data_IF_995510541650
#
_entry.id   IF_995510541650
#
_cell.length_a   1.000
_cell.length_b   1.000
_cell.length_c   1.000
_cell.angle_alpha   90.00
_cell.angle_beta   90.00
_cell.angle_gamma   90.00
#
_symmetry.space_group_name_H-M   'P 1'
#
loop_
_entity.id
_entity.type
_entity.pdbx_description
1 polymer ?
#
# COMPACT_ATOMS: atom_id res chain seq x y z
N UNK A 1 -23.60 -8.99 -15.95
CA UNK A 1 -23.39 -7.90 -16.04
C UNK A 1 -21.91 -7.99 -14.72
N UNK A 2 -21.15 -7.59 -15.41
CA UNK A 2 -20.01 -7.07 -14.57
C UNK A 2 -19.66 -5.36 -14.21
N UNK A 3 -19.68 -5.67 -12.37
CA UNK A 3 -19.72 -4.77 -11.85
C UNK A 3 -18.08 -4.61 -11.70
N UNK A 4 -17.45 -4.05 -12.89
CA UNK A 4 -16.11 -3.49 -12.85
C UNK A 4 -15.70 -2.37 -12.12
N UNK A 5 -15.04 -2.17 -10.48
CA UNK A 5 -15.11 -0.36 -10.19
C UNK A 5 -13.85 0.30 -11.04
N UNK A 6 -14.84 0.57 -12.18
CA UNK A 6 -13.81 1.37 -12.92
C UNK A 6 -13.96 2.94 -12.95
N UNK A 7 -13.18 3.85 -12.36
CA UNK A 7 -13.11 5.00 -11.82
C UNK A 7 -13.66 6.11 -13.67
N UNK A 8 -15.50 6.04 -13.58
CA UNK A 8 -15.74 6.30 -15.24
C UNK A 8 -17.44 6.30 -14.11
N UNK A 9 -17.36 7.43 -13.72
CA UNK A 9 -18.89 7.78 -13.29
C UNK A 9 -20.37 7.90 -14.30
N UNK A 10 -19.72 7.69 -15.71
CA UNK A 10 -21.02 8.16 -16.52
C UNK A 10 -21.81 6.38 -16.36
N UNK A 11 -20.62 5.25 -16.97
CA UNK A 11 -21.23 3.95 -16.90
C UNK A 11 -21.92 3.37 -15.68
N UNK A 12 -21.51 3.61 -14.74
CA UNK A 12 -22.35 3.44 -13.53
C UNK A 12 -23.72 3.49 -13.11
N UNK A 13 -24.61 4.72 -14.16
CA UNK A 13 -25.93 4.87 -14.15
C UNK A 13 -26.79 3.78 -14.30
N UNK A 14 -25.81 3.44 -15.73
CA UNK A 14 -26.40 2.24 -16.52
C UNK A 14 -26.89 0.96 -16.07
N UNK A 15 -25.77 0.78 -15.30
CA UNK A 15 -25.68 -0.59 -14.63
C UNK A 15 -26.44 -0.53 -13.37
N UNK A 16 -27.09 0.28 -12.75
CA UNK A 16 -27.57 0.09 -11.32
C UNK A 16 -29.39 -0.09 -11.78
N UNK A 17 -29.71 0.87 -12.72
CA UNK A 17 -30.63 1.12 -13.34
C UNK A 17 -31.17 0.20 -13.99
N UNK A 18 -30.07 -0.80 -14.48
CA UNK A 18 -30.34 -2.34 -15.40
C UNK A 18 -30.48 -3.51 -14.13
N UNK A 19 -29.85 -3.11 -12.95
CA UNK A 19 -30.15 -4.35 -12.00
C UNK A 19 -31.62 -4.00 -11.54
N UNK A 20 -31.84 -2.81 -11.29
CA UNK A 20 -33.20 -2.35 -10.76
C UNK A 20 -34.65 -2.72 -11.71
N UNK A 21 -33.82 -3.27 -13.45
CA UNK A 21 -35.12 -3.35 -13.92
C UNK A 21 -35.04 -4.59 -14.37
N UNK A 22 -34.14 -5.54 -13.90
CA UNK A 22 -33.76 -6.77 -14.10
C UNK A 22 -32.87 -7.51 -13.22
N UNK A 23 -33.88 -7.90 -12.02
CA UNK A 23 -32.85 -8.14 -10.29
C UNK A 23 -32.86 -9.54 -10.78
N UNK A 24 -33.40 -10.32 -11.24
CA UNK A 24 -32.79 -11.92 -12.00
C UNK A 24 -31.65 -11.78 -12.60
N UNK A 25 -31.03 -11.28 -12.60
CA UNK A 25 -29.73 -11.23 -13.94
C UNK A 25 -28.67 -11.20 -12.79
N UNK A 26 -27.82 -12.58 -12.80
CA UNK A 26 -26.55 -13.06 -12.00
C UNK A 26 -25.58 -11.71 -12.04
N UNK A 27 -24.87 -11.02 -11.32
CA UNK A 27 -23.84 -10.15 -11.37
C UNK A 27 -22.80 -10.70 -10.78
N UNK A 28 -21.47 -10.81 -11.49
CA UNK A 28 -20.39 -11.06 -10.49
C UNK A 28 -19.72 -9.76 -9.75
N UNK A 29 -19.26 -9.33 -8.78
CA UNK A 29 -18.22 -8.27 -7.69
C UNK A 29 -17.70 -8.39 -7.41
N UNK A 30 -16.92 -7.89 -6.50
CA UNK A 30 -15.84 -7.61 -5.63
C UNK A 30 -16.60 -7.95 -4.37
N UNK A 31 -15.78 -8.74 -3.46
CA UNK A 31 -16.27 -8.97 -1.94
C UNK A 31 -15.82 -7.61 -0.93
N UNK A 32 -16.23 -6.76 -1.04
CA UNK A 32 -15.64 -5.63 -0.42
C UNK A 32 -15.63 -5.51 0.98
N UNK A 33 -16.06 -6.35 1.58
CA UNK A 33 -15.95 -6.28 2.94
C UNK A 33 -14.71 -7.63 3.41
N UNK A 34 -14.14 -8.42 2.74
CA UNK A 34 -13.35 -9.90 2.37
C UNK A 34 -11.55 -8.38 2.03
N UNK A 35 -12.31 -7.39 1.14
CA UNK A 35 -11.15 -6.73 0.85
C UNK A 35 -10.41 -5.67 1.89
N UNK A 36 -11.76 -5.26 2.46
CA UNK A 36 -11.67 -4.28 3.96
C UNK A 36 -10.97 -5.15 4.94
N UNK A 37 -11.35 -6.30 5.21
CA UNK A 37 -10.99 -7.01 6.16
C UNK A 37 -9.37 -7.59 5.93
N UNK A 38 -8.92 -7.92 4.89
CA UNK A 38 -7.90 -8.30 4.17
C UNK A 38 -6.93 -7.22 4.66
N UNK A 39 -7.05 -5.65 4.39
CA UNK A 39 -6.33 -4.59 4.76
C UNK A 39 -6.29 -4.28 6.64
N UNK A 40 -7.24 -4.21 7.00
CA UNK A 40 -7.66 -4.22 8.33
C UNK A 40 -6.47 -4.96 9.24
N UNK A 41 -7.06 -6.58 8.93
CA UNK A 41 -6.08 -7.59 9.43
C UNK A 41 -4.60 -7.25 9.27
N UNK A 42 -4.01 -6.83 7.92
CA UNK A 42 -2.74 -6.29 7.78
C UNK A 42 -2.55 -5.38 8.72
N UNK A 43 -3.00 -4.46 8.82
CA UNK A 43 -2.56 -3.00 9.84
C UNK A 43 -2.56 -3.74 10.77
N UNK A 44 -3.33 -4.72 11.55
CA UNK A 44 -3.50 -4.84 12.94
C UNK A 44 -2.45 -6.20 13.21
N UNK A 45 -1.75 -6.51 12.43
CA UNK A 45 -0.85 -7.43 12.73
C UNK A 45 0.71 -6.58 12.74
N UNK A 46 0.22 -5.15 11.94
CA UNK A 46 1.66 -4.66 12.30
C UNK A 46 1.59 -3.75 13.61
N UNK A 47 0.48 -4.30 14.41
CA UNK A 47 0.30 -3.80 16.28
C UNK A 47 -0.09 -2.56 16.47
N UNK A 48 -1.21 -2.26 15.26
CA UNK A 48 -1.61 -0.46 15.55
C UNK A 48 -2.72 -1.29 16.12
N UNK A 49 -3.14 0.03 16.79
CA UNK A 49 -4.38 0.03 17.96
C UNK A 49 -5.55 1.15 17.61
N UNK A 50 -4.77 1.71 16.60
CA UNK A 50 -5.85 3.29 16.26
C UNK A 50 -6.08 2.87 14.47
N UNK A 51 -7.48 3.49 14.13
CA UNK A 51 -7.37 3.30 12.70
C UNK A 51 -8.39 4.00 12.00
N UNK A 52 -8.01 4.46 10.78
CA UNK A 52 -8.76 5.61 9.90
C UNK A 52 -9.40 4.66 9.07
N UNK A 53 -10.55 5.36 8.04
CA UNK A 53 -10.52 5.23 7.08
C UNK A 53 -10.77 6.52 5.85
N UNK A 54 -9.92 6.48 5.04
CA UNK A 54 -10.08 8.07 3.90
C UNK A 54 -10.90 7.24 2.85
N UNK A 55 -12.07 8.25 2.99
CA UNK A 55 -12.88 8.07 1.87
C UNK A 55 -13.12 8.62 1.01
N UNK A 56 -14.11 8.56 -0.36
CA UNK A 56 -14.90 9.71 -1.11
C UNK A 56 -16.28 10.09 -0.86
N UNK A 57 -16.33 11.70 -1.17
CA UNK A 57 -17.45 12.42 -1.03
C UNK A 57 -18.68 10.87 -1.39
N UNK A 58 -20.11 10.94 -0.72
CA UNK A 58 -20.98 9.89 -1.14
C UNK A 58 -21.79 10.58 -2.43
N UNK A 59 -21.82 10.16 -3.39
CA UNK A 59 -23.08 10.00 -4.63
C UNK A 59 -23.85 8.98 -4.26
N UNK A 60 -24.92 9.15 -4.71
CA UNK A 60 -25.52 8.06 -4.85
C UNK A 60 -25.02 6.80 -6.40
N UNK A 61 -24.37 6.75 -6.45
CA UNK A 61 -23.64 6.10 -7.60
C UNK A 61 -22.10 4.93 -6.76
N UNK A 62 -22.11 5.52 -5.56
CA UNK A 62 -20.86 5.07 -5.21
C UNK A 62 -21.27 3.85 -4.09
N UNK A 63 -22.30 2.92 -4.68
CA UNK A 63 -22.25 1.25 -3.71
C UNK A 63 -21.01 0.72 -3.16
N UNK A 64 -20.14 0.80 -3.84
CA UNK A 64 -19.12 0.21 -3.52
C UNK A 64 -18.20 0.51 -2.20
N UNK A 65 -18.12 2.34 -2.22
CA UNK A 65 -17.73 2.84 -0.77
C UNK A 65 -18.55 2.64 0.17
N UNK A 66 -19.81 2.87 0.15
CA UNK A 66 -20.37 2.79 1.17
C UNK A 66 -20.67 1.30 1.98
N UNK A 67 -20.38 0.29 0.92
CA UNK A 67 -19.83 -1.50 1.47
C UNK A 67 -18.85 -1.10 2.02
N UNK A 68 -17.63 -0.16 1.58
CA UNK A 68 -16.31 -0.74 2.36
C UNK A 68 -15.95 0.31 3.52
N UNK A 69 -17.03 1.28 3.72
CA UNK A 69 -17.20 2.13 4.87
C UNK A 69 -17.97 1.11 6.22
N UNK A 70 -19.10 0.55 5.24
CA UNK A 70 -19.25 -0.41 6.36
C UNK A 70 -18.91 -1.68 6.76
N UNK A 71 -17.95 -2.05 6.51
CA UNK A 71 -17.29 -3.47 6.48
C UNK A 71 -16.45 -2.46 7.35
N UNK A 72 -15.47 -1.89 7.57
CA UNK A 72 -14.14 -1.07 7.95
C UNK A 72 -15.46 -0.65 9.56
N UNK A 73 -16.44 0.10 9.44
CA UNK A 73 -16.85 0.04 10.78
C UNK A 73 -17.00 -0.86 11.67
N UNK A 74 -17.66 -2.03 10.85
CA UNK A 74 -18.26 -3.27 11.45
C UNK A 74 -16.94 -3.98 12.20
N UNK A 75 -16.00 -4.10 11.23
CA UNK A 75 -14.38 -4.56 12.09
C UNK A 75 -13.68 -4.14 13.02
N UNK A 76 -13.63 -2.46 12.75
CA UNK A 76 -12.97 -1.39 13.72
C UNK A 76 -14.09 -1.85 15.40
N UNK A 77 -15.75 -2.12 15.21
CA UNK A 77 -16.26 -2.01 16.24
C UNK A 77 -15.86 -3.58 16.73
N UNK A 78 -16.42 -4.42 16.63
CA UNK A 78 -16.16 -6.01 16.94
C UNK A 78 -14.75 -5.84 17.69
N UNK A 79 -13.43 -5.26 17.38
CA UNK A 79 -12.49 -5.32 18.11
C UNK A 79 -12.35 -4.09 19.42
N UNK A 80 -13.55 -3.28 19.10
CA UNK A 80 -13.38 -2.05 20.38
C UNK A 80 -12.13 -0.73 20.11
N UNK A 81 -11.80 -0.97 18.70
CA UNK A 81 -10.61 -0.09 18.45
C UNK A 81 -11.51 1.02 18.01
N UNK A 82 -10.52 2.53 18.32
CA UNK A 82 -11.15 4.00 18.24
C UNK A 82 -11.09 4.43 17.00
N UNK A 83 -12.03 4.53 15.49
CA UNK A 83 -11.81 4.60 14.52
C UNK A 83 -12.72 6.26 13.72
N UNK A 84 -12.24 6.81 12.83
CA UNK A 84 -12.93 7.65 12.13
C UNK A 84 -12.87 7.21 10.37
N UNK A 85 -13.91 7.64 9.83
CA UNK A 85 -14.19 7.93 8.66
C UNK A 85 -13.76 9.03 8.03
N UNK A 86 -12.89 9.41 7.53
CA UNK A 86 -13.27 10.96 6.53
C UNK A 86 -13.25 10.97 5.07
N UNK A 87 -14.52 11.28 5.02
CA UNK A 87 -15.05 11.32 3.29
C UNK A 87 -13.71 12.08 2.24
N UNK A 88 -13.38 13.24 3.08
CA UNK A 88 -12.70 14.49 1.92
C UNK A 88 -13.95 15.11 1.18
N UNK A 89 -13.36 15.34 0.09
CA UNK A 89 -14.14 16.38 -0.73
C UNK A 89 -13.75 15.46 -1.88
N UNK A 90 -15.18 16.20 -3.69
CA UNK A 90 -14.42 15.94 -4.56
C UNK A 90 -13.34 16.74 -4.88
N UNK A 91 -12.86 15.28 -5.50
CA UNK A 91 -11.13 16.33 -5.86
C UNK A 91 -11.42 17.41 -7.45
N UNK A 92 -10.84 17.91 -7.96
CA UNK A 92 -11.15 18.72 -9.47
C UNK A 92 -9.90 19.84 -9.24
N UNK A 93 -8.87 20.04 -10.58
CA UNK A 93 -8.42 20.74 -10.52
C UNK A 93 -8.51 22.41 -10.10
N UNK A 94 -9.84 22.65 -9.86
CA UNK A 94 -10.17 23.74 -9.25
C UNK A 94 -10.40 23.56 -7.20
N UNK A 95 -10.68 22.46 -7.36
CA UNK A 95 -11.07 22.51 -5.48
C UNK A 95 -9.27 21.72 -4.45
N UNK A 96 -8.56 21.61 -5.53
CA UNK A 96 -7.73 20.31 -5.30
C UNK A 96 -6.62 21.36 -4.02
N UNK A 97 -6.55 22.62 -3.93
CA UNK A 97 -5.73 23.18 -2.78
C UNK A 97 -6.77 22.68 -1.57
N UNK A 98 -7.84 23.60 -1.64
CA UNK A 98 -8.66 23.58 -0.79
C UNK A 98 -8.81 22.25 -0.13
N UNK A 99 -9.22 21.06 -1.10
CA UNK A 99 -9.45 19.52 -0.75
C UNK A 99 -8.04 18.81 0.53
N UNK A 100 -6.78 19.47 -0.66
CA UNK A 100 -5.24 18.99 0.27
C UNK A 100 -4.73 19.79 1.46
N UNK A 101 -5.53 20.52 1.58
CA UNK A 101 -5.44 21.67 2.99
C UNK A 101 -6.25 20.83 3.67
N UNK A 102 -7.52 20.53 3.47
CA UNK A 102 -8.45 20.07 4.69
C UNK A 102 -7.71 18.58 4.92
N UNK A 103 -7.43 17.73 3.66
CA UNK A 103 -7.02 16.36 4.34
C UNK A 103 -5.28 16.49 5.17
N UNK A 104 -4.35 17.39 4.93
CA UNK A 104 -3.67 17.98 5.80
C UNK A 104 -4.19 18.09 7.08
N UNK A 105 -5.26 19.22 7.29
CA UNK A 105 -4.87 19.35 8.97
C UNK A 105 -5.75 18.50 9.16
N UNK A 106 -6.69 17.27 8.47
CA UNK A 106 -7.43 15.81 9.13
C UNK A 106 -6.04 15.31 9.84
N UNK A 107 -4.82 14.49 8.92
CA UNK A 107 -4.13 14.22 9.15
C UNK A 107 -3.21 14.58 10.43
N UNK A 108 -3.07 16.00 10.61
CA UNK A 108 -2.29 16.52 11.84
C UNK A 108 -3.03 16.33 12.89
N UNK A 109 -4.32 16.24 12.81
CA UNK A 109 -5.45 15.95 14.17
C UNK A 109 -5.36 14.52 14.09
N UNK A 110 -5.11 13.71 13.46
CA UNK A 110 -5.21 12.27 14.25
C UNK A 110 -4.30 11.45 14.97
N UNK A 111 -4.50 11.09 16.20
CA UNK A 111 -3.57 10.58 16.82
C UNK A 111 -2.78 9.31 16.12
N UNK A 112 -1.68 9.69 16.79
CA UNK A 112 -0.52 8.73 16.02
C UNK A 112 0.03 8.00 17.30
N UNK A 113 0.52 6.83 17.13
CA UNK A 113 0.69 5.58 15.60
C UNK A 113 -1.11 5.15 15.05
N UNK A 114 -0.94 5.32 13.40
CA UNK A 114 -2.47 5.02 13.50
C UNK A 114 -2.07 4.79 11.92
N UNK A 115 -2.85 3.47 11.60
CA UNK A 115 -3.63 3.04 10.36
C UNK A 115 -4.37 3.30 9.96
N UNK A 116 -4.14 4.04 8.67
CA UNK A 116 -5.14 4.30 7.70
C UNK A 116 -5.77 3.22 6.22
N UNK A 117 -7.00 2.52 6.14
CA UNK A 117 -7.28 2.17 5.18
C UNK A 117 -8.11 3.19 3.91
N UNK A 118 -7.43 3.76 2.87
CA UNK A 118 -8.11 4.18 1.87
C UNK A 118 -8.59 3.15 1.21
N UNK A 119 -10.16 3.87 1.08
CA UNK A 119 -11.05 3.31 0.09
C UNK A 119 -10.55 2.89 -1.16
N UNK A 120 -9.51 3.71 -2.03
CA UNK A 120 -8.90 2.86 -3.46
C UNK A 120 -7.43 3.49 -3.24
N UNK A 121 -6.19 3.24 -4.45
CA UNK A 121 -5.19 3.10 -4.21
C UNK A 121 -4.91 5.12 -4.69
N UNK A 122 -5.66 5.35 -5.45
CA UNK A 122 -5.71 6.70 -6.02
C UNK A 122 -6.13 7.91 -4.48
N UNK A 123 -6.91 7.39 -4.01
CA UNK A 123 -7.32 8.23 -2.03
C UNK A 123 -5.36 7.85 -1.17
N UNK A 124 -4.91 6.72 -1.32
CA UNK A 124 -3.85 6.14 -0.29
C UNK A 124 -2.92 7.28 -1.07
N UNK A 125 -2.65 7.60 -2.41
CA UNK A 125 -1.39 8.31 -2.74
C UNK A 125 -2.03 9.55 -2.56
N UNK A 126 -3.06 10.39 -2.25
CA UNK A 126 -3.53 11.39 -1.54
C UNK A 126 -2.53 11.88 -0.31
N UNK A 127 -3.07 10.87 0.49
CA UNK A 127 -2.45 10.50 1.98
C UNK A 127 -0.89 10.50 1.76
N UNK A 128 -0.53 9.84 1.07
CA UNK A 128 1.23 9.71 1.16
C UNK A 128 1.67 11.66 0.65
N UNK A 129 0.83 11.45 -0.32
CA UNK A 129 1.07 13.45 -0.71
C UNK A 129 1.13 14.25 0.47
N UNK A 130 0.42 14.23 0.96
CA UNK A 130 -0.03 14.88 2.59
C UNK A 130 0.99 14.57 3.42
N UNK A 131 1.36 13.33 3.93
CA UNK A 131 2.31 13.27 4.85
C UNK A 131 3.54 13.52 4.30
N UNK A 132 4.07 13.23 3.06
CA UNK A 132 5.38 14.33 2.79
C UNK A 132 5.40 15.29 2.63
N UNK A 133 4.40 16.00 2.67
CA UNK A 133 4.20 17.80 2.99
C UNK A 133 4.23 18.02 3.65
N UNK A 134 3.61 17.24 4.81
CA UNK A 134 3.51 17.58 6.62
C UNK A 134 4.63 16.99 7.38
N UNK A 135 5.58 15.96 6.85
CA UNK A 135 6.73 15.57 7.03
C UNK A 135 6.39 14.83 8.11
N UNK A 136 5.24 13.87 8.09
CA UNK A 136 5.40 12.76 8.63
C UNK A 136 5.00 11.89 8.28
N UNK A 137 6.05 10.84 9.00
CA UNK A 137 6.82 9.95 8.85
C UNK A 137 5.73 8.56 8.65
N UNK A 138 6.12 7.87 7.38
CA UNK A 138 5.22 6.90 6.76
C UNK A 138 6.16 5.38 6.70
N UNK A 139 5.81 4.80 7.29
CA UNK A 139 4.39 4.05 8.13
C UNK A 139 4.83 3.91 9.79
N UNK A 140 5.83 5.21 10.37
CA UNK A 140 6.21 4.89 11.89
C UNK A 140 5.06 5.46 12.28
N UNK A 141 4.47 7.24 11.98
CA UNK A 141 3.46 7.75 12.85
C UNK A 141 1.97 7.44 11.94
N UNK A 142 2.03 7.34 10.46
CA UNK A 142 0.98 6.71 9.47
C UNK A 142 1.30 5.82 8.48
N UNK A 143 0.75 4.29 9.01
CA UNK A 143 0.31 3.48 8.40
C UNK A 143 -0.46 3.61 7.23
N UNK A 144 -0.26 3.36 6.37
CA UNK A 144 -1.11 3.51 5.09
C UNK A 144 -1.22 2.60 4.07
N UNK A 145 -2.58 1.73 3.37
CA UNK A 145 -2.79 0.52 3.01
C UNK A 145 -4.27 1.20 2.25
N UNK A 146 -3.55 0.89 0.72
CA UNK A 146 -4.77 0.93 -0.20
C UNK A 146 -5.49 0.01 -0.46
N UNK A 147 -6.12 0.08 -2.12
CA UNK A 147 -7.20 -1.27 -2.51
C UNK A 147 -6.82 -1.20 -3.74
N UNK A 148 -6.80 -1.79 -4.65
CA UNK A 148 -6.97 -2.05 -6.22
C UNK A 148 -5.41 -2.63 -6.39
N UNK A 149 -4.11 -2.56 -6.25
CA UNK A 149 -2.85 -1.97 -6.17
C UNK A 149 -3.03 -2.10 -8.18
N UNK A 150 -2.45 -0.73 -7.81
CA UNK A 150 -2.64 -0.10 -9.23
C UNK A 150 -1.63 0.47 -9.47
N UNK A 151 -0.68 0.08 -10.20
CA UNK A 151 0.76 0.23 -10.49
C UNK A 151 1.31 1.56 -10.73
N UNK A 152 -0.04 2.60 -11.41
CA UNK A 152 0.54 3.88 -11.57
C UNK A 152 0.69 4.06 -10.15
N UNK A 153 -0.18 4.26 -9.28
CA UNK A 153 -0.57 4.80 -7.82
C UNK A 153 0.61 4.39 -6.97
N UNK A 154 1.23 3.06 -7.52
CA UNK A 154 2.07 2.46 -7.02
C UNK A 154 3.83 3.11 -7.17
N UNK A 155 3.30 3.66 -8.55
CA UNK A 155 4.89 4.20 -8.37
C UNK A 155 5.16 5.57 -8.78
N UNK A 156 4.20 6.73 -8.10
CA UNK A 156 3.80 7.69 -8.42
C UNK A 156 4.17 8.80 -7.42
N UNK A 157 4.60 7.51 -6.60
CA UNK A 157 5.09 7.88 -5.09
C UNK A 157 6.14 8.05 -4.20
N UNK A 158 7.08 8.65 -3.32
CA UNK A 158 8.16 8.60 -3.03
C UNK A 158 8.78 6.94 -1.84
N UNK A 159 7.17 6.66 -1.41
CA UNK A 159 7.33 5.71 -0.66
C UNK A 159 6.15 4.42 -1.13
N UNK A 160 6.39 3.62 -1.49
CA UNK A 160 5.61 2.06 -2.26
C UNK A 160 4.45 2.09 -1.75
N UNK A 161 3.57 2.14 -2.15
CA UNK A 161 2.06 2.07 -1.18
C UNK A 161 1.73 0.10 -1.22
N UNK A 162 1.62 -0.02 -0.14
CA UNK A 162 0.91 -1.37 0.38
C UNK A 162 -0.35 -1.37 -0.20
N UNK A 163 -1.13 -2.18 -0.94
CA UNK A 163 -2.59 -2.73 -1.52
C UNK A 163 -2.80 -3.70 -1.22
N UNK A 164 -3.99 -3.51 -1.22
CA UNK A 164 -5.08 -5.34 -1.48
C UNK A 164 -5.28 -5.63 -2.92
N UNK A 165 -4.84 -6.45 -3.61
CA UNK A 165 -4.90 -7.04 -4.47
C UNK A 165 -6.23 -7.38 -5.14
N UNK A 166 -7.05 -7.25 -5.69
CA UNK A 166 -8.37 -7.20 -6.08
C UNK A 166 -8.63 -8.40 -7.04
N UNK A 167 -9.76 -9.35 -7.17
CA UNK A 167 -9.63 -10.52 -7.93
C UNK A 167 -10.21 -10.12 -9.58
N UNK A 168 -9.84 -8.99 -9.80
CA UNK A 168 -10.49 -9.07 -11.50
C UNK A 168 -10.33 -10.20 -12.34
N UNK A 169 -9.01 -10.59 -12.65
CA UNK A 169 -9.32 -11.70 -13.53
C UNK A 169 -10.09 -12.61 -13.17
N UNK A 170 -10.29 -12.94 -11.91
CA UNK A 170 -10.84 -14.38 -11.49
C UNK A 170 -12.51 -13.64 -11.78
N UNK A 171 -13.25 -12.41 -11.56
CA UNK A 171 -14.13 -12.02 -11.99
C UNK A 171 -14.29 -11.69 -13.05
N UNK A 172 -13.74 -11.19 -13.99
CA UNK A 172 -13.77 -11.15 -15.69
C UNK A 172 -14.20 -13.19 -15.96
N UNK A 173 -13.22 -14.05 -15.49
CA UNK A 173 -13.72 -15.19 -16.34
C UNK A 173 -15.11 -15.86 -15.39
N UNK A 174 -15.42 -16.13 -14.38
CA UNK A 174 -16.65 -15.77 -13.32
C UNK A 174 -17.66 -15.47 -14.57
N UNK A 175 -17.70 -14.28 -14.59
CA UNK A 175 -18.54 -13.41 -15.55
C UNK A 175 -18.97 -13.52 -16.95
N UNK A 176 -17.69 -14.09 -17.49
CA UNK A 176 -17.70 -14.81 -19.22
C UNK A 176 -18.25 -16.59 -18.99
N UNK A 177 -17.94 -17.31 -18.01
CA UNK A 177 -18.24 -18.47 -17.88
C UNK A 177 -20.06 -17.99 -17.62
N UNK A 178 -20.86 -17.28 -16.95
CA UNK A 178 -21.91 -17.36 -16.67
C UNK A 178 -22.62 -16.97 -18.11
N UNK A 179 -22.25 -15.77 -18.44
CA UNK A 179 -22.62 -15.88 -19.74
C UNK A 179 -22.48 -16.54 -21.07
N UNK A 180 -21.50 -17.32 -20.94
CA UNK A 180 -21.63 -18.71 -22.38
C UNK A 180 -22.69 -19.49 -21.81
N UNK A 181 -22.29 -19.87 -20.53
CA UNK A 181 -23.84 -21.05 -20.03
C UNK A 181 -25.03 -20.49 -20.18
N UNK A 182 -25.40 -19.48 -20.19
CA UNK A 182 -26.63 -18.48 -20.38
C UNK A 182 -27.35 -18.53 -22.13
N UNK A 183 -25.58 -17.99 -22.76
CA UNK A 183 -26.13 -18.15 -23.90
C UNK A 183 -26.14 -19.77 -24.80
N UNK A 184 -25.70 -20.91 -23.96
CA UNK A 184 -26.01 -21.77 -24.08
C UNK A 184 -27.18 -22.81 -23.75
N UNK A 185 -28.36 -21.80 -23.14
CA UNK A 185 -29.50 -21.75 -22.57
C UNK A 185 -29.69 -22.66 -21.60
N UNK A 186 -28.59 -22.65 -20.93
CA UNK A 186 -28.17 -23.86 -19.36
C UNK A 186 -28.91 -22.34 -18.10
N UNK A 187 -29.43 -23.21 -17.33
CA UNK A 187 -29.69 -22.35 -15.93
C UNK A 187 -28.33 -21.77 -15.47
N UNK A 188 -28.43 -20.71 -15.38
CA UNK A 188 -27.40 -20.07 -14.45
C UNK A 188 -27.85 -19.49 -13.04
N UNK A 189 -27.03 -19.38 -11.76
CA UNK A 189 -27.77 -19.12 -10.76
C UNK A 189 -28.18 -17.81 -10.75
N UNK A 190 -29.32 -17.50 -10.35
CA UNK A 190 -29.77 -16.29 -9.89
C UNK A 190 -29.29 -15.27 -8.74
N UNK A 191 -28.28 -15.52 -8.09
CA UNK A 191 -27.38 -15.03 -6.97
C UNK A 191 -26.14 -14.42 -7.48
N UNK A 192 -25.93 -12.94 -6.94
CA UNK A 192 -24.60 -12.40 -6.78
C UNK A 192 -23.26 -13.42 -6.66
N UNK A 193 -22.47 -13.30 -7.49
CA UNK A 193 -21.21 -14.06 -7.09
C UNK A 193 -20.16 -12.93 -6.59
N UNK A 194 -19.62 -13.20 -5.42
CA UNK A 194 -18.83 -12.31 -4.80
C UNK A 194 -17.34 -12.81 -5.41
N UNK A 195 -16.18 -12.21 -5.31
CA UNK A 195 -15.10 -12.63 -5.73
C UNK A 195 -13.96 -11.76 -4.61
N UNK A 196 -13.30 -12.62 -3.75
CA UNK A 196 -12.70 -12.30 -3.03
C UNK A 196 -11.18 -11.45 -3.12
N UNK A 197 -10.10 -10.47 -2.54
CA UNK A 197 -9.45 -10.31 -2.56
C UNK A 197 -8.25 -11.72 -2.92
N UNK A 198 -7.41 -11.18 -3.91
CA UNK A 198 -5.77 -12.41 -4.19
C UNK A 198 -5.13 -12.11 -2.90
N UNK A 199 -4.68 -11.07 -2.68
CA UNK A 199 -4.16 -10.56 -1.41
C UNK A 199 -3.31 -9.67 -0.80
N UNK A 200 -2.74 -9.40 0.11
CA UNK A 200 -1.68 -8.02 0.37
C UNK A 200 -0.67 -7.89 -0.12
N UNK A 201 -0.08 -6.78 -0.89
CA UNK A 201 1.07 -6.28 -1.28
C UNK A 201 1.52 -5.43 -0.50
N UNK A 202 2.30 -6.16 0.56
CA UNK A 202 2.89 -5.36 1.42
C UNK A 202 4.04 -4.52 0.78
N UNK A 203 4.40 -3.32 0.79
CA UNK A 203 5.03 -2.60 0.62
C UNK A 203 5.48 -1.57 2.12
N UNK A 204 6.53 -0.16 1.48
CA UNK A 204 6.80 0.63 2.49
C UNK A 204 5.78 1.15 3.50
N UNK A 205 4.89 1.28 2.85
CA UNK A 205 3.59 1.99 3.58
C UNK A 205 3.24 1.98 4.67
N UNK A 206 3.36 0.49 5.07
CA UNK A 206 2.91 -0.44 6.10
C UNK A 206 4.51 -1.56 6.45
N UNK A 207 5.27 -1.51 5.89
CA UNK A 207 6.69 -2.55 6.33
C UNK A 207 7.10 -2.86 8.01
N UNK A 208 6.75 -2.28 8.15
CA UNK A 208 7.32 -2.54 9.69
C UNK A 208 6.46 -2.36 10.88
N UNK A 209 6.76 -2.74 12.27
CA UNK A 209 6.04 -2.48 13.46
C UNK A 209 5.34 -1.15 13.79
N UNK A 210 4.49 -0.85 14.31
CA UNK A 210 4.62 0.79 14.91
C UNK A 210 5.16 1.21 15.88
N UNK A 211 5.81 2.38 15.66
CA UNK A 211 6.91 2.27 16.54
C UNK A 211 6.66 3.25 17.43
N UNK A 212 6.68 3.46 18.77
CA UNK A 212 6.14 4.58 19.98
C UNK A 212 7.23 5.27 20.30
N UNK A 213 8.16 5.44 19.73
CA UNK A 213 9.38 6.14 20.35
C UNK A 213 10.30 7.17 19.02
N UNK A 214 9.37 8.27 19.96
CA UNK A 214 9.85 9.53 18.89
C UNK A 214 11.13 9.53 18.31
N UNK A 215 12.04 9.37 19.03
CA UNK A 215 13.21 9.44 18.49
C UNK A 215 13.87 8.28 17.38
N UNK A 216 13.35 7.34 17.51
CA UNK A 216 13.49 5.62 16.66
C UNK A 216 12.63 6.16 15.58
N UNK A 217 11.51 7.06 15.57
CA UNK A 217 10.58 6.95 14.43
C UNK A 217 11.52 8.42 13.64
N UNK A 218 12.30 9.40 13.82
CA UNK A 218 12.79 10.28 13.23
C UNK A 218 14.13 9.40 12.91
N UNK A 219 14.60 8.95 13.52
CA UNK A 219 16.03 8.07 12.92
C UNK A 219 15.57 7.37 11.63
N UNK A 220 14.59 6.66 11.77
CA UNK A 220 14.30 5.83 10.33
C UNK A 220 13.53 6.22 9.46
N UNK A 221 13.10 7.46 10.09
CA UNK A 221 12.44 8.87 8.30
C UNK A 221 13.76 8.62 7.84
N UNK A 222 15.03 9.68 8.76
CA UNK A 222 16.09 10.18 8.15
C UNK A 222 17.00 8.82 7.45
N UNK A 223 17.21 7.68 8.23
CA UNK A 223 17.65 6.90 7.55
C UNK A 223 17.01 6.19 5.82
N UNK A 224 15.75 6.29 6.04
CA UNK A 224 14.97 6.14 4.70
C UNK A 224 15.23 7.14 3.38
N UNK A 225 14.94 8.60 4.00
CA UNK A 225 15.33 9.17 3.07
C UNK A 225 16.66 9.79 2.65
N UNK A 226 17.81 9.20 3.43
CA UNK A 226 19.28 9.43 3.05
C UNK A 226 20.22 8.34 3.29
N UNK A 227 19.89 7.54 3.46
CA UNK A 227 20.56 5.36 3.55
C UNK A 227 21.59 5.90 2.12
N UNK A 228 21.00 6.01 0.80
CA UNK A 228 21.54 6.11 -0.56
C UNK A 228 22.53 7.23 -0.29
N UNK A 229 22.65 7.94 0.19
CA UNK A 229 23.74 9.18 0.07
C UNK A 229 24.65 8.86 1.22
N UNK A 230 24.90 7.79 1.36
CA UNK A 230 25.84 7.08 2.21
C UNK A 230 26.17 7.96 3.51
N UNK A 231 25.24 7.87 4.00
CA UNK A 231 25.06 8.54 5.75
C UNK A 231 25.74 7.69 6.62
N UNK A 232 26.22 8.00 7.38
CA UNK A 232 26.50 7.52 8.80
C UNK A 232 26.02 7.54 9.98
N UNK A 233 26.13 6.65 10.80
CA UNK A 233 25.62 6.70 12.44
C UNK A 233 25.41 8.29 13.17
N UNK A 234 26.63 9.31 12.97
CA UNK A 234 26.71 10.42 13.94
C UNK A 234 25.44 11.09 12.84
N UNK A 235 25.46 10.76 11.54
CA UNK A 235 24.62 11.89 10.88
C UNK A 235 23.09 11.92 11.13
N UNK A 236 22.53 10.50 11.63
CA UNK A 236 21.70 9.96 12.04
C UNK A 236 21.12 10.88 13.70
N UNK A 237 22.19 10.58 14.18
CA UNK A 237 22.58 10.52 15.80
C UNK A 237 22.18 12.42 16.07
N UNK A 238 22.55 13.07 15.09
CA UNK A 238 22.89 14.76 15.00
C UNK A 238 21.63 15.29 14.62
N UNK A 239 20.74 14.52 13.45
CA UNK A 239 19.40 14.82 12.92
C UNK A 239 18.31 14.69 14.29
N UNK A 240 18.56 13.68 14.74
CA UNK A 240 18.01 13.39 15.65
C UNK A 240 18.03 13.98 17.41
N UNK A 241 19.48 14.47 17.46
CA UNK A 241 19.50 15.19 18.92
C UNK A 241 19.73 14.64 19.90
N UNK A 242 20.03 13.30 19.75
CA UNK A 242 20.39 12.46 20.58
C UNK A 242 21.83 11.73 21.10
N UNK A 243 22.10 11.54 22.03
CA UNK A 243 23.53 10.79 22.17
C UNK A 243 23.70 9.12 21.39
N UNK A 244 24.82 9.11 20.81
CA UNK A 244 24.64 7.80 19.86
C UNK A 244 24.52 6.40 20.73
N UNK A 245 24.85 6.78 21.73
CA UNK A 245 24.51 5.32 23.28
C UNK A 245 22.96 5.02 23.28
N UNK A 246 22.14 6.65 23.62
CA UNK A 246 21.15 6.53 23.77
C UNK A 246 19.89 6.38 22.80
N UNK A 247 20.33 6.70 21.36
CA UNK A 247 19.61 6.63 20.69
C UNK A 247 19.90 4.48 20.08
N UNK A 248 21.10 3.91 20.27
CA UNK A 248 21.34 2.56 19.84
C UNK A 248 20.51 1.92 20.67
N UNK A 249 20.22 2.14 21.77
CA UNK A 249 19.50 1.23 23.19
C UNK A 249 18.28 1.42 22.72
N UNK A 250 17.50 2.87 22.63
CA UNK A 250 16.15 3.06 21.81
C UNK A 250 16.13 1.61 20.65
N UNK A 251 16.64 2.01 19.88
CA UNK A 251 16.73 1.28 18.34
C UNK A 251 16.36 -0.31 18.42
N UNK A 252 17.41 -0.54 19.70
CA UNK A 252 17.82 -1.95 19.81
C UNK A 252 16.68 -2.76 20.64
N UNK A 253 15.64 -1.49 21.11
CA UNK A 253 14.61 -2.10 22.48
C UNK A 253 13.44 -2.03 21.11
N UNK A 254 13.19 -0.92 20.54
CA UNK A 254 11.84 -0.74 19.14
C UNK A 254 12.24 -2.13 18.02
N UNK A 255 13.24 -2.00 17.60
CA UNK A 255 13.67 -3.00 16.18
C UNK A 255 14.38 -3.98 16.19
N UNK A 256 15.04 -4.43 17.59
CA UNK A 256 15.86 -5.34 17.70
C UNK A 256 17.05 -5.83 17.18
N UNK A 257 17.61 -4.28 16.09
CA UNK A 257 18.76 -4.16 15.89
C UNK A 257 19.37 -2.64 15.74
N UNK A 258 20.93 -2.70 15.37
CA UNK A 258 21.16 -1.31 15.33
C UNK A 258 20.77 -0.35 14.42
N UNK A 259 21.18 0.64 14.68
CA UNK A 259 21.07 1.69 13.66
C UNK A 259 22.36 1.69 12.11
N UNK A 260 23.12 1.97 12.91
CA UNK A 260 23.79 0.81 11.46
C UNK A 260 23.13 -0.73 10.67
N UNK A 261 22.22 -1.41 11.26
CA UNK A 261 22.21 -2.23 10.51
C UNK A 261 20.58 -1.53 9.67
N UNK A 262 20.11 -0.61 10.01
CA UNK A 262 18.94 0.02 9.42
C UNK A 262 19.72 0.54 8.34
N UNK A 263 20.01 1.02 8.48
CA UNK A 263 21.02 2.08 7.22
C UNK A 263 21.29 0.92 6.50
N UNK A 264 21.92 -0.10 6.21
CA UNK A 264 22.80 -1.38 5.61
C UNK A 264 20.98 -1.70 4.45
N UNK A 265 20.05 -1.98 6.05
CA UNK A 265 18.73 -3.10 5.30
C UNK A 265 18.29 -1.80 4.12
N UNK A 266 17.78 -0.86 4.69
CA UNK A 266 17.36 0.62 3.42
C UNK A 266 18.36 0.36 1.82
N UNK A 267 19.76 0.28 2.18
CA UNK A 267 20.26 0.39 0.83
C UNK A 267 20.34 -0.95 0.08
N UNK A 268 20.00 -2.48 0.99
CA UNK A 268 19.27 -3.41 0.44
C UNK A 268 18.55 -3.76 -0.06
N UNK A 269 17.39 -3.18 0.61
CA UNK A 269 15.82 -2.98 -0.17
C UNK A 269 16.33 -2.25 -1.34
N UNK A 270 16.53 -1.15 -1.52
CA UNK A 270 16.69 -0.09 -2.56
C UNK A 270 17.36 -1.05 -3.90
N UNK A 271 18.66 -1.85 -3.55
CA UNK A 271 19.30 -2.05 -4.65
C UNK A 271 18.73 -3.43 -5.19
N UNK A 272 17.89 -4.43 -4.18
CA UNK A 272 17.10 -5.53 -4.41
C UNK A 272 15.79 -5.10 -5.58
N UNK A 273 14.95 -3.71 -5.25
CA UNK A 273 14.01 -3.26 -6.08
C UNK A 273 14.41 -2.56 -7.63
N UNK A 274 16.07 -2.17 -7.42
CA UNK A 274 16.91 -1.61 -8.72
C UNK A 274 17.12 -3.30 -9.80
N UNK A 275 17.41 -4.15 -9.03
CA UNK A 275 17.93 -5.18 -9.49
C UNK A 275 16.86 -6.34 -10.64
N UNK A 276 15.62 -5.44 -9.73
CA UNK A 276 14.09 -6.39 -10.20
C UNK A 276 13.16 -5.64 -11.26
N UNK A 277 13.61 -4.10 -10.81
CA UNK A 277 12.95 -3.73 -11.49
C UNK A 277 13.61 -2.34 -13.15
N UNK A 278 15.04 -2.49 -13.12
CA UNK A 278 15.51 -2.18 -14.22
C UNK A 278 17.24 -3.22 -14.64
N UNK A 279 16.88 -2.18 -16.03
CA UNK A 279 18.25 -2.65 -16.80
C UNK A 279 19.48 -2.10 -16.34
N UNK A 280 19.51 -1.06 -15.27
CA UNK A 280 20.56 -0.46 -14.79
C UNK A 280 22.26 -1.37 -14.72
N UNK A 281 22.79 -1.35 -14.97
CA UNK A 281 24.17 -1.76 -14.25
C UNK A 281 24.66 -2.02 -13.16
N UNK A 282 24.99 -3.37 -12.77
CA UNK A 282 25.34 -3.87 -11.22
C UNK A 282 25.90 -2.32 -10.17
N UNK A 283 27.22 -2.10 -10.95
CA UNK A 283 28.00 -0.95 -11.12
C UNK A 283 27.12 0.61 -10.63
N UNK A 284 26.36 0.86 -11.44
CA UNK A 284 25.52 2.11 -11.38
C UNK A 284 24.37 2.02 -10.14
N UNK A 285 24.19 0.80 -9.94
CA UNK A 285 22.81 0.42 -9.17
C UNK A 285 23.96 0.19 -7.74
N UNK A 286 24.96 0.03 -7.69
CA UNK A 286 25.78 -0.07 -6.11
C UNK A 286 25.96 0.97 -5.93
N UNK A 287 26.62 2.36 -7.04
CA UNK A 287 26.93 3.53 -6.70
C UNK A 287 25.49 4.63 -6.50
N UNK A 288 24.16 4.38 -6.99
CA UNK A 288 22.89 4.66 -6.58
C UNK A 288 22.32 4.43 -5.44
N UNK A 289 22.96 3.40 -4.73
CA UNK A 289 21.99 2.92 -3.54
C UNK A 289 23.66 3.37 -2.23
N UNK A 290 24.67 3.69 -3.07
CA UNK A 290 25.30 4.34 -1.53
C UNK A 290 26.34 3.35 -0.69
N UNK A 291 26.42 2.64 -2.14
CA UNK A 291 28.23 1.36 -1.30
C UNK A 291 29.10 2.43 -1.75
N UNK A 292 29.96 1.45 -0.85
CA UNK A 292 31.19 1.95 -0.92
C UNK A 292 32.08 1.61 -2.36
N UNK A 293 31.80 0.84 -2.22
CA UNK A 293 32.46 -0.12 -3.62
C UNK A 293 31.58 -1.23 -4.06
N UNK A 294 31.77 -1.42 -5.44
CA UNK A 294 30.91 -2.97 -6.21
C UNK A 294 31.23 -4.22 -5.38
N UNK A 295 32.93 -4.31 -5.11
CA UNK A 295 32.77 -5.16 -3.98
C UNK A 295 32.33 -5.45 -2.57
N UNK A 296 32.11 -4.23 -2.25
CA UNK A 296 31.23 -4.25 -1.13
C UNK A 296 29.56 -5.08 -0.87
N UNK A 297 29.41 -4.17 -2.15
CA UNK A 297 27.43 -4.58 -2.93
C UNK A 297 27.75 -6.12 -2.66
N UNK A 298 28.76 -6.92 -3.44
CA UNK A 298 28.71 -7.89 -3.86
C UNK A 298 28.81 -8.73 -2.12
N UNK A 299 29.54 -8.54 -1.45
CA UNK A 299 29.71 -9.19 -0.37
C UNK A 299 28.64 -9.42 0.54
N UNK A 300 27.77 -8.05 1.01
CA UNK A 300 26.36 -7.85 1.40
C UNK A 300 25.66 -8.68 0.72
N UNK A 301 25.61 -8.76 -1.01
CA UNK A 301 24.32 -10.23 -1.41
C UNK A 301 25.06 -11.25 -0.71
N UNK A 302 25.93 -11.70 -0.84
CA UNK A 302 26.37 -12.89 -0.35
C UNK A 302 25.93 -13.34 1.17
N UNK A 303 26.87 -12.39 1.61
CA UNK A 303 26.26 -12.69 3.32
C UNK A 303 24.14 -12.38 3.20
N UNK A 304 23.45 -12.00 2.87
CA UNK A 304 21.90 -12.06 2.99
C UNK A 304 21.45 -12.87 2.06
N UNK A 305 21.95 -13.07 0.92
CA UNK A 305 20.91 -14.09 0.08
C UNK A 305 21.96 -15.48 -0.68
N UNK A 306 23.32 -15.44 0.44
CA UNK A 306 23.54 -16.68 -0.70
C UNK A 306 24.04 -16.70 -2.12
N UNK A 307 24.04 -15.59 -2.48
CA UNK A 307 23.86 -15.45 -4.06
C UNK A 307 24.59 -13.91 -4.41
N UNK A 308 24.96 -13.81 -6.04
CA UNK A 308 25.38 -12.49 -6.33
C UNK A 308 24.38 -11.71 -6.81
N UNK A 309 24.50 -10.31 -6.82
CA UNK A 309 23.66 -9.31 -7.43
C UNK A 309 23.37 -9.93 -8.97
N UNK A 310 24.03 -10.16 -9.67
CA UNK A 310 23.95 -10.42 -11.43
C UNK A 310 23.08 -11.53 -10.74
N UNK A 311 23.31 -12.64 -10.41
CA UNK A 311 22.25 -14.08 -10.26
C UNK A 311 20.70 -13.82 -9.19
N UNK A 312 20.76 -12.79 -8.41
CA UNK A 312 19.81 -12.13 -8.19
C UNK A 312 18.63 -12.02 -9.01
N UNK A 313 19.49 -10.86 -9.70
CA UNK A 313 18.71 -10.17 -11.36
C UNK A 313 17.92 -11.28 -11.50
N UNK A 314 18.75 -12.20 -11.91
CA UNK A 314 18.58 -13.14 -13.27
C UNK A 314 17.46 -14.16 -12.93
N UNK A 315 17.18 -14.48 -11.31
CA UNK A 315 16.03 -14.94 -10.81
C UNK A 315 14.50 -14.70 -10.96
N UNK A 316 15.05 -12.79 -10.48
CA UNK A 316 13.66 -12.46 -9.96
C UNK A 316 13.27 -11.60 -11.54
N UNK A 317 13.82 -11.53 -12.81
CA UNK A 317 13.44 -11.18 -13.86
C UNK A 317 12.98 -12.57 -14.99
N UNK A 318 13.21 -13.20 -14.50
CA UNK A 318 13.04 -14.96 -15.12
C UNK A 318 11.51 -15.54 -14.69
N UNK A 319 11.32 -14.63 -13.25
CA UNK A 319 10.27 -14.98 -12.61
C UNK A 319 8.94 -14.02 -13.45
N UNK A 320 9.00 -12.99 -13.94
CA UNK A 320 8.59 -11.99 -14.86
C UNK A 320 8.28 -12.53 -15.79
N UNK A 321 9.05 -12.95 -16.71
CA UNK A 321 8.82 -13.75 -18.19
C UNK A 321 8.36 -14.94 -18.23
N UNK A 322 8.08 -15.75 -16.93
CA UNK A 322 7.48 -17.30 -17.26
C UNK A 322 5.93 -16.81 -16.72
N UNK A 323 5.81 -15.59 -15.86
CA UNK A 323 3.74 -15.22 -15.96
C UNK A 323 3.76 -14.45 -17.00
N UNK A 324 4.42 -13.82 -18.18
CA UNK A 324 4.14 -13.43 -19.14
C UNK A 324 3.78 -14.92 -20.29
N UNK A 325 4.57 -15.76 -20.20
CA UNK A 325 5.08 -16.34 -20.94
C UNK A 325 3.83 -18.06 -21.36
N UNK A 326 2.67 -17.56 -19.88
CA UNK A 326 1.82 -18.86 -19.46
C UNK A 326 0.29 -18.02 -19.75
N UNK A 327 0.42 -17.49 -20.73
CA UNK A 327 -0.62 -16.27 -21.52
C UNK A 327 -0.94 -16.94 -22.89
#
# INVERSE_FOLDING_TARGET
>A
LLDLNMPGGEYFNGLITLREQYPNIPYVASDNFALVESAFKHLKEKGLKRFAMYSVPLDEHHRWVIERERAFAKLASKEEYSYQIYKGHATNRKTWHSTFKQLSDWIENLPKPIGIIAVNDARARHLLQACDHLGVEVPERVSIIGIDNDDLARNLSRISLSSVTQGCFEMGYKAAKLLHKRLEGKKVPESQVLVGPVGVEARQSTEFKALSDPYVIQAVHFIRQFATKGIKVDQVTDFVGISRSNLENRFQQEHGYSVHTAIHNEKLVRACKLLAESEMSINDIAEKCGYPSLQYMYSVFNKHFNSTPSAYRSENQKGKESKVASF
#
